data_IF_369397603612
#
_entry.id   IF_369397603612
#
_cell.length_a   1.000
_cell.length_b   1.000
_cell.length_c   1.000
_cell.angle_alpha   90.00
_cell.angle_beta   90.00
_cell.angle_gamma   90.00
#
_symmetry.space_group_name_H-M   'P 1'
#
loop_
_entity.id
_entity.type
_entity.pdbx_description
1 polymer ?
#
# COMPACT_ATOMS: atom_id res chain seq x y z
N UNK A 1 -3.27 -4.07 -28.22
CA UNK A 1 -2.78 -4.78 -29.17
C UNK A 1 -4.02 -6.22 -29.04
N UNK A 2 -3.89 -6.83 -28.26
CA UNK A 2 -5.11 -8.28 -27.93
C UNK A 2 -6.22 -7.87 -28.07
N UNK A 3 -7.20 -7.00 -28.48
CA UNK A 3 -8.67 -6.63 -28.74
C UNK A 3 -9.05 -6.77 -29.79
N UNK A 4 -8.17 -6.83 -31.14
CA UNK A 4 -8.52 -6.32 -32.08
C UNK A 4 -8.92 -7.82 -33.01
N UNK A 5 -8.40 -8.89 -32.46
CA UNK A 5 -9.10 -10.38 -32.87
C UNK A 5 -9.88 -10.77 -31.64
N UNK A 6 -10.85 -11.32 -32.43
CA UNK A 6 -11.99 -11.88 -31.07
C UNK A 6 -11.19 -13.00 -30.79
N UNK A 7 -10.03 -13.26 -29.74
CA UNK A 7 -9.85 -14.57 -28.54
C UNK A 7 -10.87 -14.66 -28.14
N UNK A 8 -11.87 -14.49 -27.27
CA UNK A 8 -12.60 -15.23 -27.12
C UNK A 8 -13.64 -15.73 -27.20
N UNK A 9 -13.41 -16.56 -28.77
CA UNK A 9 -13.93 -17.34 -29.63
C UNK A 9 -13.44 -18.71 -29.11
N UNK A 10 -12.12 -18.96 -28.53
CA UNK A 10 -11.59 -20.21 -28.51
C UNK A 10 -10.92 -20.09 -26.89
N UNK A 11 -11.77 -20.51 -26.21
CA UNK A 11 -11.81 -20.09 -24.30
C UNK A 11 -10.88 -21.76 -24.35
N UNK A 12 -10.30 -21.98 -23.15
CA UNK A 12 -9.40 -23.08 -22.85
C UNK A 12 -9.99 -23.48 -21.38
N UNK A 13 -9.95 -25.08 -20.79
CA UNK A 13 -10.47 -25.08 -19.93
C UNK A 13 -9.01 -25.27 -18.76
N UNK A 14 -9.03 -24.61 -17.63
CA UNK A 14 -8.30 -24.29 -16.73
C UNK A 14 -8.81 -25.54 -15.42
N UNK A 15 -7.69 -26.40 -14.62
CA UNK A 15 -7.98 -27.48 -13.40
C UNK A 15 -9.27 -27.04 -12.44
N UNK A 16 -9.41 -25.47 -12.82
CA UNK A 16 -10.36 -25.01 -11.69
C UNK A 16 -11.94 -25.23 -12.24
N UNK A 17 -11.80 -25.60 -13.37
CA UNK A 17 -13.16 -25.43 -13.96
C UNK A 17 -13.49 -24.08 -14.16
N UNK A 18 -12.82 -23.58 -14.74
CA UNK A 18 -13.07 -22.07 -15.31
C UNK A 18 -12.62 -22.02 -17.04
N UNK A 19 -13.33 -21.69 -18.03
CA UNK A 19 -12.82 -21.78 -19.43
C UNK A 19 -12.32 -19.77 -19.44
N UNK A 20 -11.45 -19.68 -19.70
CA UNK A 20 -10.55 -18.55 -20.11
C UNK A 20 -9.67 -18.36 -21.72
N UNK A 21 -9.20 -17.60 -21.98
CA UNK A 21 -8.93 -17.05 -23.50
C UNK A 21 -7.26 -18.03 -23.12
N UNK A 22 -6.50 -18.15 -24.32
CA UNK A 22 -5.65 -18.62 -24.31
C UNK A 22 -4.14 -17.85 -23.73
N UNK A 23 -4.60 -16.14 -24.17
CA UNK A 23 -3.91 -15.25 -23.70
C UNK A 23 -3.54 -15.01 -22.70
N UNK A 24 -4.41 -15.24 -21.60
CA UNK A 24 -4.31 -15.07 -19.86
C UNK A 24 -4.11 -16.06 -19.10
N UNK A 25 -4.13 -17.26 -20.15
CA UNK A 25 -3.53 -18.42 -19.23
C UNK A 25 -2.37 -18.85 -19.14
N UNK A 26 -1.13 -18.91 -17.67
CA UNK A 26 0.11 -19.40 -17.83
C UNK A 26 0.13 -20.52 -17.89
N UNK A 27 0.87 -21.36 -18.37
CA UNK A 27 1.63 -22.56 -18.12
C UNK A 27 2.54 -23.40 -17.59
N UNK A 28 2.27 -23.85 -16.36
CA UNK A 28 3.35 -24.20 -15.30
C UNK A 28 4.02 -25.98 -16.03
N UNK A 29 5.23 -25.72 -16.14
CA UNK A 29 6.65 -26.37 -16.00
C UNK A 29 6.66 -27.53 -15.53
N UNK A 30 5.72 -27.19 -13.72
CA UNK A 30 6.15 -28.23 -12.72
C UNK A 30 5.57 -29.79 -13.06
N UNK A 31 3.68 -29.12 -13.64
CA UNK A 31 2.42 -29.80 -13.64
C UNK A 31 2.56 -30.20 -14.93
N UNK A 32 2.70 -29.10 -15.75
CA UNK A 32 2.13 -29.61 -17.10
C UNK A 32 1.11 -29.50 -17.59
N UNK A 33 0.21 -28.56 -16.69
CA UNK A 33 -0.76 -27.97 -16.51
C UNK A 33 -1.06 -26.62 -16.40
N UNK A 34 -2.21 -26.07 -17.90
CA UNK A 34 -2.55 -24.80 -17.65
C UNK A 34 -3.70 -24.24 -16.37
N UNK A 35 -3.03 -22.53 -15.53
CA UNK A 35 -3.61 -22.25 -14.75
C UNK A 35 -4.08 -20.64 -15.25
N UNK A 36 -5.38 -20.72 -14.92
CA UNK A 36 -5.36 -19.60 -15.06
C UNK A 36 -5.21 -18.05 -13.93
N UNK A 37 -5.40 -17.06 -14.09
CA UNK A 37 -4.88 -15.65 -13.45
C UNK A 37 -5.55 -15.75 -11.81
N UNK A 38 -6.75 -16.79 -11.43
CA UNK A 38 -7.12 -16.77 -10.37
C UNK A 38 -6.61 -17.95 -9.57
N UNK A 39 -6.28 -18.93 -10.20
CA UNK A 39 -5.30 -20.14 -9.73
C UNK A 39 -3.74 -19.93 -9.21
N UNK A 40 -3.30 -18.86 -10.08
CA UNK A 40 -2.06 -17.88 -9.47
C UNK A 40 -1.86 -17.40 -8.61
N UNK A 41 -0.90 -17.32 -7.57
CA UNK A 41 -0.80 -16.11 -6.56
C UNK A 41 0.26 -15.31 -6.88
N UNK A 42 -0.39 -13.85 -7.14
CA UNK A 42 -0.15 -12.69 -7.25
C UNK A 42 0.90 -12.12 -6.47
N UNK A 43 2.11 -11.53 -6.45
CA UNK A 43 3.05 -11.09 -5.97
C UNK A 43 3.48 -9.85 -6.56
N UNK A 44 3.92 -8.85 -4.93
CA UNK A 44 3.80 -7.67 -5.53
C UNK A 44 5.59 -7.29 -5.79
N UNK A 45 6.10 -7.37 -6.64
CA UNK A 45 7.34 -7.03 -7.44
C UNK A 45 8.16 -5.53 -6.93
N UNK A 46 7.66 -4.51 -7.72
CA UNK A 46 7.98 -3.47 -7.70
C UNK A 46 6.99 -2.27 -7.79
N UNK A 47 7.07 -1.27 -7.06
CA UNK A 47 6.09 0.00 -7.07
C UNK A 47 6.78 1.03 -7.90
N UNK A 48 5.89 1.70 -8.74
CA UNK A 48 6.46 2.61 -9.43
C UNK A 48 5.57 3.51 -9.86
N UNK A 49 5.58 4.74 -9.89
CA UNK A 49 4.47 5.98 -11.05
C UNK A 49 4.35 6.23 -11.93
N UNK A 50 3.15 6.10 -12.36
CA UNK A 50 3.17 5.82 -14.04
C UNK A 50 3.30 7.25 -14.86
N UNK A 51 3.28 8.28 -14.11
CA UNK A 51 3.99 9.37 -14.83
C UNK A 51 5.09 9.82 -14.70
N UNK A 52 5.68 9.67 -13.84
CA UNK A 52 7.19 9.79 -13.70
C UNK A 52 8.17 8.81 -14.03
N UNK A 53 7.33 7.55 -13.76
CA UNK A 53 8.49 6.65 -14.37
C UNK A 53 9.07 5.75 -13.44
N UNK A 54 9.30 6.39 -12.61
CA UNK A 54 10.62 6.14 -11.38
C UNK A 54 9.94 5.02 -10.70
N UNK A 55 10.35 3.99 -10.41
CA UNK A 55 11.04 2.69 -9.58
C UNK A 55 11.17 3.06 -7.92
N UNK A 56 10.09 3.40 -7.10
CA UNK A 56 10.31 3.15 -5.63
C UNK A 56 10.46 1.76 -4.98
N UNK A 57 11.63 1.84 -3.67
CA UNK A 57 11.74 0.87 -2.76
C UNK A 57 10.06 0.76 -1.99
N UNK A 58 10.44 -0.96 -1.99
CA UNK A 58 9.11 -0.96 -0.90
C UNK A 58 9.50 -0.20 0.39
N UNK A 59 10.38 0.03 1.40
CA UNK A 59 10.73 0.72 2.07
C UNK A 59 9.93 2.34 2.09
N UNK A 60 10.36 2.66 0.92
CA UNK A 60 10.10 4.31 0.63
C UNK A 60 8.68 4.21 0.73
N UNK A 61 8.16 3.35 -0.30
CA UNK A 61 6.74 3.27 -0.76
C UNK A 61 5.79 3.04 0.06
N UNK A 62 6.54 2.41 1.12
CA UNK A 62 5.55 2.32 2.78
C UNK A 62 5.32 3.87 3.21
N UNK A 63 7.02 4.50 3.43
CA UNK A 63 7.07 5.57 4.18
C UNK A 63 5.77 6.62 3.46
N UNK A 64 6.01 6.79 2.44
CA UNK A 64 5.04 7.63 1.36
C UNK A 64 4.21 7.20 1.10
N UNK A 65 3.36 6.10 1.94
CA UNK A 65 1.86 5.81 1.87
C UNK A 65 1.92 5.06 0.34
N UNK A 66 2.45 5.26 -0.40
CA UNK A 66 2.40 4.45 -1.85
C UNK A 66 2.02 5.32 -2.75
N UNK A 67 1.96 6.97 -2.42
CA UNK A 67 2.45 8.22 -3.50
C UNK A 67 3.61 8.74 -3.43
N UNK A 68 3.52 9.13 -5.12
CA UNK A 68 4.83 10.09 -5.38
C UNK A 68 5.02 10.82 -4.86
N UNK A 69 5.98 11.91 -4.76
CA UNK A 69 6.16 13.19 -4.26
C UNK A 69 6.03 14.65 -5.25
N UNK A 70 6.36 13.91 -6.38
CA UNK A 70 6.47 14.90 -7.54
C UNK A 70 5.02 15.20 -7.88
N UNK A 71 4.34 13.87 -8.15
CA UNK A 71 3.31 13.55 -9.53
C UNK A 71 2.25 13.55 -8.38
N UNK A 72 1.07 14.75 -8.82
CA UNK A 72 0.01 14.90 -8.09
C UNK A 72 -1.14 14.88 -9.29
N UNK A 73 -2.74 14.38 -8.79
CA UNK A 73 -3.67 14.41 -9.02
C UNK A 73 -4.55 15.35 -8.66
N UNK A 74 -5.54 15.47 -10.03
CA UNK A 74 -6.57 16.81 -10.09
C UNK A 74 -8.08 16.25 -9.03
N UNK A 75 -8.20 16.94 -8.38
CA UNK A 75 -9.50 16.79 -7.14
C UNK A 75 -10.69 16.71 -7.96
N UNK A 76 -10.84 17.13 -9.24
CA UNK A 76 -12.16 17.75 -9.91
C UNK A 76 -12.20 16.10 -10.76
N UNK A 77 -11.15 15.67 -11.40
CA UNK A 77 -11.09 14.86 -12.62
C UNK A 77 -10.49 13.80 -12.16
N UNK A 78 -9.71 13.71 -11.68
CA UNK A 78 -8.61 12.60 -11.01
C UNK A 78 -7.33 12.61 -12.41
N UNK A 79 -7.13 13.66 -12.75
CA UNK A 79 -6.17 13.56 -14.05
C UNK A 79 -4.70 14.24 -13.47
N UNK A 80 -3.80 13.94 -13.62
CA UNK A 80 -2.25 13.90 -13.40
C UNK A 80 -2.28 15.91 -13.39
N UNK A 81 -1.92 16.56 -12.66
CA UNK A 81 -1.49 17.80 -12.60
C UNK A 81 0.03 18.34 -13.51
N UNK A 82 0.30 19.34 -14.07
CA UNK A 82 1.45 19.51 -14.77
C UNK A 82 1.98 21.26 -13.83
N UNK A 83 2.86 21.17 -13.41
CA UNK A 83 3.55 22.57 -12.91
C UNK A 83 4.08 23.19 -14.19
N UNK A 84 3.06 24.60 -14.03
CA UNK A 84 3.40 25.63 -14.98
C UNK A 84 3.99 26.59 -14.34
N UNK A 85 4.66 27.71 -14.63
CA UNK A 85 5.91 28.57 -14.69
C UNK A 85 5.07 30.29 -15.29
N UNK A 86 5.12 30.92 -14.21
CA UNK A 86 4.75 32.61 -14.42
C UNK A 86 5.75 33.74 -13.53
N UNK A 87 6.07 34.57 -14.56
CA UNK A 87 6.70 35.44 -13.91
C UNK A 87 5.97 36.65 -13.37
N UNK A 88 6.34 36.36 -12.33
CA UNK A 88 5.61 37.19 -10.90
C UNK A 88 6.75 38.91 -10.61
N UNK A 89 5.90 39.97 -10.93
CA UNK A 89 7.28 41.03 -10.67
C UNK A 89 6.84 41.34 -9.30
N UNK A 90 7.85 41.55 -8.58
CA UNK A 90 7.69 41.91 -6.85
C UNK A 90 8.18 43.21 -6.94
N UNK A 91 7.36 44.55 -6.76
CA UNK A 91 8.24 45.75 -6.19
C UNK A 91 8.77 45.41 -4.93
N UNK A 92 10.43 45.42 -4.95
CA UNK A 92 10.98 45.30 -3.79
C UNK A 92 10.16 46.62 -2.55
N UNK A 93 9.63 46.24 -1.44
CA UNK A 93 9.48 47.66 -0.57
C UNK A 93 10.44 48.64 -0.38
N UNK A 94 11.89 48.03 -0.43
CA UNK A 94 12.84 48.71 -0.23
C UNK A 94 13.60 49.75 -0.45
N UNK A 95 13.42 50.02 -2.25
CA UNK A 95 13.88 50.70 -3.33
C UNK A 95 12.79 50.67 -4.27
N UNK A 96 12.50 51.98 -4.40
CA UNK A 96 11.20 52.27 -5.61
C UNK A 96 12.06 52.39 -6.58
N UNK A 97 11.67 51.55 -7.38
CA UNK A 97 12.54 51.48 -8.80
C UNK A 97 13.32 50.32 -9.60
N UNK A 98 13.64 49.60 -8.54
CA UNK A 98 13.76 48.00 -9.11
C UNK A 98 13.25 47.08 -8.79
N UNK A 99 11.94 46.72 -9.66
CA UNK A 99 11.20 45.55 -9.92
C UNK A 99 12.28 44.14 -10.57
N UNK A 100 12.41 43.11 -9.72
CA UNK A 100 12.64 42.30 -9.44
C UNK A 100 11.47 40.57 -10.15
N UNK A 101 11.86 40.38 -11.03
CA UNK A 101 10.90 39.36 -11.42
C UNK A 101 11.35 38.26 -10.93
N UNK A 102 10.56 37.43 -10.12
CA UNK A 102 10.57 35.83 -9.70
C UNK A 102 9.75 34.99 -10.25
N UNK A 103 10.70 33.95 -10.48
CA UNK A 103 9.18 32.94 -10.65
C UNK A 103 8.88 32.26 -9.91
N UNK A 104 7.29 32.11 -10.23
CA UNK A 104 6.59 31.55 -9.43
C UNK A 104 6.02 30.18 -10.09
N UNK A 105 5.55 29.33 -9.46
CA UNK A 105 5.05 28.03 -10.33
C UNK A 105 3.98 27.50 -9.56
N UNK A 106 3.08 27.13 -10.48
CA UNK A 106 1.23 26.64 -10.33
C UNK A 106 1.02 25.12 -10.85
N UNK A 107 0.47 24.57 -10.25
CA UNK A 107 -0.32 23.38 -10.41
C UNK A 107 -1.13 23.58 -11.70
N UNK A 108 -1.94 23.19 -12.73
CA UNK A 108 -2.53 23.30 -13.48
C UNK A 108 -3.08 21.50 -14.50
N UNK A 109 -4.61 21.29 -14.63
CA UNK A 109 -4.78 20.40 -14.90
C UNK A 109 -5.33 20.56 -16.51
N UNK A 110 -4.48 19.87 -17.17
CA UNK A 110 -4.78 19.82 -18.87
C UNK A 110 -6.09 19.58 -19.58
N UNK A 111 -6.60 18.62 -18.24
CA UNK A 111 -8.26 18.29 -18.83
C UNK A 111 -9.31 19.35 -18.48
N UNK A 112 -9.63 19.18 -17.21
CA UNK A 112 -10.57 20.39 -16.81
C UNK A 112 -10.44 21.65 -16.57
N UNK A 113 -9.03 22.25 -16.53
CA UNK A 113 -8.28 23.58 -16.42
C UNK A 113 -8.33 24.23 -15.21
N UNK A 114 -8.56 23.15 -14.46
CA UNK A 114 -8.28 23.25 -12.75
C UNK A 114 -6.69 24.26 -12.22
N UNK A 115 -6.82 24.59 -11.40
CA UNK A 115 -5.32 25.50 -11.12
C UNK A 115 -5.59 25.71 -9.49
N UNK A 116 -4.55 25.26 -8.77
CA UNK A 116 -4.44 25.73 -7.73
C UNK A 116 -4.39 27.14 -7.15
N UNK A 117 -4.47 27.63 -7.87
CA UNK A 117 -4.69 29.68 -7.54
C UNK A 117 -6.69 29.69 -7.46
N UNK A 118 -6.92 28.59 -8.00
CA UNK A 118 -8.95 28.08 -8.02
C UNK A 118 -9.15 28.33 -6.25
N UNK A 119 -8.14 26.90 -5.76
CA UNK A 119 -8.47 26.63 -4.28
C UNK A 119 -7.36 27.19 -3.13
N UNK A 120 -7.28 28.27 -3.70
CA UNK A 120 -6.33 29.64 -2.99
C UNK A 120 -4.96 28.85 -2.03
N UNK A 121 -4.58 28.35 -2.93
CA UNK A 121 -2.88 27.47 -3.05
C UNK A 121 -2.24 28.50 -3.29
N UNK A 122 -0.74 28.95 -2.83
CA UNK A 122 -0.27 30.20 -2.46
C UNK A 122 0.98 29.31 -3.88
N UNK A 123 1.22 30.14 -5.04
CA UNK A 123 2.25 30.01 -6.07
C UNK A 123 3.67 29.80 -5.24
N UNK A 124 4.25 28.77 -5.73
CA UNK A 124 5.68 28.30 -5.12
C UNK A 124 6.60 28.82 -6.16
N UNK A 125 8.10 29.17 -4.75
CA UNK A 125 9.07 29.65 -5.40
C UNK A 125 10.15 28.94 -6.50
N UNK A 126 10.09 27.37 -5.69
CA UNK A 126 10.51 26.41 -6.17
C UNK A 126 9.38 25.07 -7.21
N UNK A 127 9.82 24.62 -8.04
CA UNK A 127 9.23 23.57 -9.13
C UNK A 127 8.65 22.33 -8.41
N UNK A 128 9.66 21.78 -7.64
CA UNK A 128 9.61 20.71 -7.24
C UNK A 128 9.94 20.66 -5.42
N UNK A 129 8.93 19.81 -4.12
CA UNK A 129 9.65 19.97 -3.27
C UNK A 129 8.88 20.67 -2.26
N UNK A 130 8.08 21.94 -2.50
CA UNK A 130 7.73 22.99 -2.26
C UNK A 130 6.13 22.62 -1.87
N UNK A 131 5.13 21.76 -2.96
CA UNK A 131 4.02 21.42 -2.45
C UNK A 131 3.91 20.16 -1.12
N UNK A 132 3.44 21.11 -0.20
CA UNK A 132 3.13 20.09 1.22
C UNK A 132 1.66 19.86 1.28
N UNK A 133 1.12 18.75 2.12
CA UNK A 133 -0.12 18.39 1.58
C UNK A 133 -0.35 18.63 3.30
N UNK A 134 -1.53 19.36 3.73
CA UNK A 134 -1.95 19.56 5.16
C UNK A 134 -2.21 18.38 5.81
N UNK A 135 -1.20 18.09 6.89
CA UNK A 135 -1.90 17.13 7.91
C UNK A 135 -3.12 17.00 8.29
N UNK A 136 -3.68 16.22 8.49
CA UNK A 136 -5.24 16.19 8.95
C UNK A 136 -5.36 17.06 10.38
N UNK A 137 -6.69 17.47 10.69
CA UNK A 137 -6.40 17.95 12.18
C UNK A 137 -6.38 17.05 12.96
N UNK A 138 -7.41 15.85 13.02
CA UNK A 138 -7.71 14.73 13.83
C UNK A 138 -6.12 13.75 13.82
N UNK A 139 -5.09 14.35 13.21
CA UNK A 139 -3.66 13.13 13.06
C UNK A 139 -3.32 12.74 14.79
N UNK A 140 -3.42 13.79 15.63
CA UNK A 140 -3.21 13.46 17.20
C UNK A 140 -4.04 12.44 17.77
N UNK A 141 -5.00 12.37 17.51
CA UNK A 141 -6.20 11.43 18.16
C UNK A 141 -6.64 10.12 17.38
N UNK A 142 -5.95 10.10 16.19
CA UNK A 142 -5.49 8.77 15.54
C UNK A 142 -4.60 8.49 15.83
N UNK A 143 -3.37 9.02 15.73
CA UNK A 143 -2.12 8.81 16.29
C UNK A 143 -1.81 8.21 18.03
N UNK A 144 -2.98 8.30 18.61
CA UNK A 144 -2.42 8.03 20.28
C UNK A 144 -3.72 7.20 20.21
N UNK A 145 -4.36 7.29 19.56
CA UNK A 145 -5.72 5.25 19.48
C UNK A 145 -5.11 4.23 18.91
N UNK A 146 -4.31 4.64 17.66
CA UNK A 146 -3.18 3.77 16.75
C UNK A 146 -2.07 3.10 17.95
N UNK A 147 -1.41 3.97 18.72
CA UNK A 147 -0.49 3.35 19.88
C UNK A 147 -1.01 2.53 20.65
N UNK A 148 -2.32 3.17 21.42
CA UNK A 148 -2.68 2.25 22.25
C UNK A 148 -2.82 0.97 21.75
N UNK A 149 -3.78 0.56 20.38
CA UNK A 149 -4.15 -0.73 20.14
C UNK A 149 -2.59 -1.31 19.59
N UNK A 150 -1.44 -0.58 19.18
CA UNK A 150 -0.04 -1.14 19.02
C UNK A 150 0.69 -1.99 20.39
N UNK A 151 0.35 -0.71 21.39
CA UNK A 151 0.76 -1.46 22.58
C UNK A 151 0.35 -2.35 23.36
N UNK A 152 -1.30 -2.82 23.04
CA UNK A 152 -2.05 -3.88 23.43
C UNK A 152 -1.41 -4.81 23.01
N UNK A 153 -1.36 -4.81 21.45
CA UNK A 153 -1.25 -5.95 20.73
C UNK A 153 0.66 -6.40 21.14
N UNK A 154 1.16 -5.45 21.56
CA UNK A 154 2.78 -5.84 21.35
C UNK A 154 2.79 -6.49 23.15
N UNK A 155 1.91 -6.00 23.96
CA UNK A 155 2.06 -6.51 25.23
C UNK A 155 1.36 -7.91 25.19
N UNK A 156 0.04 -7.98 24.15
CA UNK A 156 -0.59 -9.14 24.24
C UNK A 156 0.24 -10.41 23.63
N UNK A 157 1.35 -10.03 22.41
CA UNK A 157 1.85 -10.85 21.89
C UNK A 157 3.08 -10.97 22.82
N UNK A 158 3.39 -10.34 23.59
CA UNK A 158 4.88 -10.75 24.03
C UNK A 158 4.19 -11.31 25.51
N UNK A 159 2.97 -11.53 26.21
CA UNK A 159 2.92 -12.15 27.49
C UNK A 159 2.57 -13.44 26.78
N UNK A 160 1.46 -13.53 25.38
CA UNK A 160 1.91 -14.92 24.76
C UNK A 160 3.34 -16.04 24.46
N UNK A 161 4.39 -14.79 24.41
CA UNK A 161 5.71 -15.58 23.94
C UNK A 161 6.35 -15.47 25.25
N UNK A 162 5.78 -15.38 26.21
CA UNK A 162 6.29 -15.32 27.67
C UNK A 162 5.65 -16.65 28.21
N UNK A 163 4.19 -16.53 27.99
CA UNK A 163 3.65 -18.08 28.25
C UNK A 163 4.29 -19.43 27.75
N UNK A 164 3.96 -19.14 25.97
CA UNK A 164 4.95 -20.52 25.35
C UNK A 164 6.46 -21.20 25.93
N UNK A 165 7.40 -19.69 26.49
CA UNK A 165 8.77 -19.66 26.87
C UNK A 165 8.35 -20.91 28.40
N UNK A 166 7.83 -20.20 29.14
CA UNK A 166 8.12 -20.87 30.27
C UNK A 166 6.90 -22.30 29.96
N UNK A 167 5.61 -22.28 29.21
CA UNK A 167 5.49 -23.78 28.61
C UNK A 167 6.34 -25.09 28.13
N UNK A 168 7.48 -24.03 26.93
CA UNK A 168 8.49 -24.66 26.64
C UNK A 168 9.54 -25.38 28.02
N UNK A 169 10.15 -24.30 28.68
CA UNK A 169 10.68 -24.72 29.77
C UNK A 169 10.33 -25.63 30.53
N UNK A 170 8.76 -25.92 30.54
CA UNK A 170 8.58 -27.63 31.36
C UNK A 170 8.23 -28.49 30.73
N UNK A 171 8.69 -28.61 29.72
CA UNK A 171 8.52 -29.63 29.00
C UNK A 171 9.77 -30.85 28.96
N UNK A 172 11.03 -30.67 29.52
CA UNK A 172 12.01 -30.99 29.66
C UNK A 172 12.27 -32.14 30.92
N UNK A 173 11.28 -31.53 31.45
CA UNK A 173 10.95 -32.48 33.23
C UNK A 173 10.52 -33.64 32.96
N UNK A 174 9.20 -33.86 32.29
CA UNK A 174 8.35 -35.02 31.80
C UNK A 174 8.53 -36.00 30.69
N UNK A 175 9.69 -35.70 30.06
CA UNK A 175 10.73 -36.61 29.07
C UNK A 175 11.35 -37.62 29.59
N UNK A 176 11.29 -38.11 30.96
CA UNK A 176 12.33 -38.82 31.77
C UNK A 176 10.89 -40.45 32.10
N UNK A 177 9.62 -40.15 31.94
CA UNK A 177 9.04 -41.62 31.78
C UNK A 177 7.95 -41.82 30.92
N UNK A 178 8.50 -43.05 30.48
CA UNK A 178 7.79 -43.61 29.43
C UNK A 178 6.31 -43.45 29.09
N UNK A 179 5.80 -42.57 28.51
CA UNK A 179 4.34 -42.59 28.20
C UNK A 179 4.02 -42.06 26.79
N UNK A 180 4.67 -42.69 25.84
CA UNK A 180 4.30 -42.15 24.37
C UNK A 180 2.98 -43.31 24.40
N UNK A 181 2.41 -41.86 23.34
CA UNK A 181 0.96 -42.29 22.73
C UNK A 181 0.00 -41.95 23.80
N UNK A 182 -0.35 -40.70 23.77
CA UNK A 182 -2.03 -40.47 23.37
C UNK A 182 -2.35 -39.25 23.40
N UNK A 183 -1.61 -38.45 24.06
CA UNK A 183 -1.59 -37.05 24.26
C UNK A 183 -1.58 -35.32 23.04
N UNK A 184 -0.59 -35.76 22.02
CA UNK A 184 -0.29 -35.30 21.28
C UNK A 184 -1.15 -34.34 19.94
N UNK A 185 -2.30 -35.06 19.75
CA UNK A 185 -3.18 -34.24 18.73
C UNK A 185 -3.83 -33.36 18.77
N UNK A 186 -4.30 -33.62 20.09
CA UNK A 186 -5.75 -32.34 20.26
C UNK A 186 -4.55 -31.17 20.88
N UNK A 187 -3.85 -30.82 21.31
CA UNK A 187 -3.21 -29.62 21.75
C UNK A 187 -2.06 -28.92 20.85
N UNK A 188 -2.33 -29.57 19.51
CA UNK A 188 -1.24 -28.70 18.71
C UNK A 188 -2.85 -28.14 17.53
N UNK A 189 -3.75 -28.61 17.76
CA UNK A 189 -5.30 -28.75 16.76
C UNK A 189 -5.55 -27.62 17.84
N UNK A 190 -5.34 -26.95 18.60
CA UNK A 190 -5.51 -25.88 20.12
C UNK A 190 -5.22 -24.94 19.63
N UNK A 191 -3.51 -24.88 19.23
CA UNK A 191 -2.68 -23.79 18.76
C UNK A 191 -3.27 -23.29 17.37
N UNK A 192 -3.22 -24.26 16.28
CA UNK A 192 -3.80 -23.17 15.35
C UNK A 192 -5.17 -23.32 14.97
N UNK A 193 -5.79 -23.44 15.50
CA UNK A 193 -7.33 -22.87 15.95
C UNK A 193 -7.10 -21.39 16.61
N UNK A 194 -6.78 -21.57 17.98
CA UNK A 194 -6.30 -20.21 18.45
C UNK A 194 -5.74 -18.70 17.54
N UNK A 195 -4.49 -19.54 16.74
CA UNK A 195 -4.16 -18.48 15.55
C UNK A 195 -4.81 -18.44 14.57
N UNK A 196 -5.66 -19.39 13.85
CA UNK A 196 -6.62 -19.30 12.80
C UNK A 196 -7.78 -18.30 13.50
N UNK A 197 -8.40 -18.38 14.79
CA UNK A 197 -9.37 -17.15 15.33
C UNK A 197 -9.52 -16.02 15.99
N UNK A 198 -7.80 -15.59 15.89
CA UNK A 198 -7.36 -14.19 15.97
C UNK A 198 -7.04 -13.60 14.84
N UNK A 199 -6.77 -14.53 13.91
CA UNK A 199 -6.82 -13.88 12.72
C UNK A 199 -8.00 -13.58 11.63
N UNK A 200 -8.89 -14.23 12.15
CA UNK A 200 -10.28 -13.99 11.75
C UNK A 200 -11.14 -13.05 12.30
N UNK A 201 -10.76 -12.12 13.56
CA UNK A 201 -10.84 -11.34 14.09
C UNK A 201 -10.63 -9.79 14.24
N UNK A 202 -9.05 -10.11 14.55
CA UNK A 202 -8.30 -8.97 13.77
C UNK A 202 -9.00 -8.30 12.53
N UNK A 203 -9.07 -9.28 11.48
CA UNK A 203 -9.41 -8.84 9.74
C UNK A 203 -10.95 -8.35 9.60
N UNK A 204 -11.38 -8.61 11.10
CA UNK A 204 -13.38 -7.62 11.01
C UNK A 204 -13.26 -6.66 11.53
N UNK A 205 -12.26 -5.84 11.88
CA UNK A 205 -11.86 -4.77 12.70
C UNK A 205 -11.10 -3.84 11.92
N UNK A 206 -10.92 -3.89 11.00
CA UNK A 206 -9.93 -3.04 9.98
C UNK A 206 -11.40 -2.50 8.55
N UNK A 207 -12.56 -2.95 8.37
CA UNK A 207 -13.31 -2.69 7.70
C UNK A 207 -14.86 -2.75 8.20
N UNK A 208 -14.57 -1.40 8.95
CA UNK A 208 -16.38 -0.94 8.67
C UNK A 208 -15.46 0.25 9.38
#
# INVERSE_FOLDING_TARGET
MATYLELDKCTLLCSCKQTNPLCTLYFCRHCLCLRCPNCVSHEVDSYYCPNCLENMASAEAKMRKHRCGNCFDCPSCGHTLSTRATAVVHAKPDEPGRTTAQKAYFLACGFCRWITRDSGIPDQQQAAGGWQEKISPHFKRVCSKLYLVLLLYVCYFGLIFDYCIEFSMMEPIARNHDFRDYYTKDHYLCFYCLVRCLDCSVFRFFYY
#
